data_IF_191355951509
#
_entry.id   IF_191355951509
#
_cell.length_a   1.000
_cell.length_b   1.000
_cell.length_c   1.000
_cell.angle_alpha   90.00
_cell.angle_beta   90.00
_cell.angle_gamma   90.00
#
_symmetry.space_group_name_H-M   'P 1'
#
loop_
_entity.id
_entity.type
_entity.pdbx_description
1 polymer ?
#
# COMPACT_ATOMS: atom_id res chain seq x y z
N UNK A 1 26.05 -21.41 6.78
CA UNK A 1 26.22 -20.96 5.56
C UNK A 1 25.18 -19.51 5.43
N UNK A 2 25.14 -18.77 5.72
CA UNK A 2 24.64 -17.42 5.91
C UNK A 2 23.69 -17.07 5.22
N UNK A 3 22.49 -17.35 4.88
CA UNK A 3 21.37 -16.89 4.40
C UNK A 3 21.30 -15.38 3.71
N UNK A 4 21.86 -15.01 2.64
CA UNK A 4 21.50 -13.57 2.66
C UNK A 4 19.98 -13.80 1.48
N UNK A 5 19.17 -12.91 2.69
CA UNK A 5 18.25 -12.41 1.74
C UNK A 5 18.46 -11.11 0.93
N UNK A 6 17.99 -11.58 -0.19
CA UNK A 6 18.27 -10.70 -1.12
C UNK A 6 17.02 -9.36 -0.60
N UNK A 7 17.35 -8.43 -0.32
CA UNK A 7 16.17 -7.54 0.40
C UNK A 7 15.30 -6.73 -0.99
N UNK A 8 14.11 -6.61 -0.53
CA UNK A 8 13.17 -6.70 -1.95
C UNK A 8 13.56 -5.25 -2.10
N UNK A 9 13.74 -4.98 -3.10
CA UNK A 9 13.71 -3.49 -3.87
C UNK A 9 13.04 -2.85 -4.17
N UNK A 10 12.86 -1.38 -4.64
CA UNK A 10 11.33 -0.66 -5.03
C UNK A 10 10.54 -1.44 -5.43
N UNK A 11 9.09 -1.31 -5.41
CA UNK A 11 8.13 -2.00 -6.11
C UNK A 11 8.45 -2.31 -7.19
N UNK A 12 8.36 -3.31 -8.48
CA UNK A 12 7.79 -3.27 -9.53
C UNK A 12 6.76 -2.37 -10.07
N UNK A 13 6.61 -1.34 -11.20
CA UNK A 13 5.45 -1.10 -12.03
C UNK A 13 4.12 -1.66 -12.10
N UNK A 14 3.38 -0.91 -11.64
CA UNK A 14 1.77 -0.96 -11.46
C UNK A 14 0.68 -0.37 -11.99
N UNK A 15 -0.22 -0.77 -12.28
CA UNK A 15 -1.92 -0.15 -13.07
C UNK A 15 -2.34 0.67 -12.04
N UNK A 16 -2.11 0.02 -11.02
CA UNK A 16 -2.97 0.13 -9.58
C UNK A 16 -2.05 1.09 -9.23
N UNK A 17 -3.05 3.04 -8.90
CA UNK A 17 -2.61 3.49 -8.11
C UNK A 17 -2.37 3.03 -6.29
N UNK A 18 -1.11 3.74 -6.09
CA UNK A 18 -0.68 3.41 -4.63
C UNK A 18 -0.49 4.83 -4.15
N UNK A 19 -0.72 5.11 -2.66
CA UNK A 19 -0.80 6.10 -2.16
C UNK A 19 1.57 6.17 -1.96
N UNK A 20 1.63 7.34 -0.79
CA UNK A 20 2.79 7.81 -0.69
C UNK A 20 3.36 6.67 0.56
N UNK A 21 4.38 6.11 0.35
CA UNK A 21 4.50 5.11 1.13
C UNK A 21 5.70 5.67 2.61
N UNK A 22 4.70 4.90 3.43
CA UNK A 22 4.77 4.92 4.89
C UNK A 22 6.02 4.16 5.49
N UNK A 23 6.94 5.06 6.44
CA UNK A 23 8.00 4.93 7.12
C UNK A 23 7.93 4.02 7.98
N UNK A 24 8.00 2.49 8.17
CA UNK A 24 8.07 1.14 9.51
C UNK A 24 9.52 2.26 10.16
N UNK A 25 9.55 2.73 11.28
CA UNK A 25 10.85 2.98 12.24
C UNK A 25 10.67 1.35 12.85
N UNK A 26 11.14 0.48 12.23
CA UNK A 26 11.96 -0.83 13.49
C UNK A 26 12.79 -0.12 14.77
N UNK A 27 11.52 0.38 15.81
CA UNK A 27 12.41 0.17 16.84
C UNK A 27 12.28 -0.90 17.69
N UNK A 28 13.18 -1.64 17.77
CA UNK A 28 13.05 -3.05 18.84
C UNK A 28 12.49 -2.93 20.09
N UNK A 29 11.98 -3.52 19.99
CA UNK A 29 11.94 -4.41 21.95
C UNK A 29 12.15 -3.56 23.24
N UNK A 30 11.17 -3.24 24.03
CA UNK A 30 11.38 -3.54 25.59
C UNK A 30 11.33 -2.30 26.56
N UNK A 31 10.29 -2.92 27.08
CA UNK A 31 9.82 -2.03 28.12
C UNK A 31 8.33 -2.47 28.90
N UNK A 32 7.77 -3.86 29.77
CA UNK A 32 7.01 -4.48 30.42
C UNK A 32 6.80 -3.73 31.78
N UNK A 33 6.14 -2.71 32.21
CA UNK A 33 5.74 -3.14 33.93
C UNK A 33 4.80 -1.61 34.13
N UNK A 34 3.68 -1.81 34.48
CA UNK A 34 3.31 -2.41 35.46
C UNK A 34 2.30 -1.42 36.52
N UNK A 35 0.74 -1.38 36.34
CA UNK A 35 0.35 -0.92 37.45
C UNK A 35 -1.00 0.19 37.14
N UNK A 36 -2.01 -0.42 37.37
CA UNK A 36 -3.34 0.73 37.91
C UNK A 36 -2.85 0.68 39.33
N UNK A 37 -3.41 1.09 40.35
CA UNK A 37 -4.99 1.70 39.94
C UNK A 37 -5.78 3.19 40.57
N UNK A 38 -6.45 4.29 40.15
CA UNK A 38 -7.01 5.47 40.35
C UNK A 38 -8.41 6.04 40.40
N UNK A 39 -9.04 6.02 40.75
CA UNK A 39 -10.74 6.37 40.48
C UNK A 39 -10.75 7.73 40.49
N UNK A 40 -11.34 8.83 39.51
CA UNK A 40 -12.06 9.86 39.65
C UNK A 40 -12.77 9.81 38.35
N UNK A 41 -14.25 10.28 38.18
CA UNK A 41 -15.34 10.70 37.34
C UNK A 41 -14.95 11.97 36.59
N UNK A 42 -15.47 12.18 35.19
CA UNK A 42 -15.23 13.39 34.58
C UNK A 42 -15.90 12.75 33.18
N UNK A 43 -16.83 13.37 32.95
CA UNK A 43 -17.81 13.28 31.33
C UNK A 43 -16.64 13.78 30.55
N UNK A 44 -16.27 12.90 29.78
CA UNK A 44 -15.59 13.10 28.79
C UNK A 44 -16.67 12.48 27.26
N UNK A 45 -17.46 13.43 26.71
CA UNK A 45 -18.12 13.07 25.48
C UNK A 45 -16.86 12.47 24.06
N UNK A 46 -17.64 11.76 23.96
CA UNK A 46 -17.33 10.93 22.68
C UNK A 46 -17.11 11.78 22.06
N UNK A 47 -16.45 11.48 20.70
CA UNK A 47 -15.87 12.36 19.46
C UNK A 47 -17.32 11.57 18.83
N UNK A 48 -18.15 12.21 18.12
CA UNK A 48 -19.19 12.15 17.38
C UNK A 48 -18.37 11.36 15.84
N UNK A 49 -19.10 10.18 16.05
CA UNK A 49 -18.78 8.78 15.43
C UNK A 49 -19.56 9.88 13.98
N UNK A 50 -18.49 10.34 12.86
CA UNK A 50 -19.17 11.33 12.02
C UNK A 50 -18.49 10.46 11.00
N UNK A 51 -19.33 9.95 10.42
CA UNK A 51 -19.66 9.56 8.65
C UNK A 51 -18.57 9.05 8.33
N UNK A 52 -17.61 8.38 8.63
CA UNK A 52 -16.93 7.59 7.92
C UNK A 52 -16.60 5.91 7.59
N UNK A 53 -18.38 5.17 7.53
CA UNK A 53 -17.77 3.42 7.10
C UNK A 53 -17.38 3.47 5.74
N UNK A 54 -17.73 4.44 5.09
CA UNK A 54 -17.63 3.91 3.48
C UNK A 54 -16.13 3.98 2.83
N UNK A 55 -15.32 5.30 3.69
CA UNK A 55 -13.74 4.55 3.20
C UNK A 55 -13.11 3.32 4.02
N UNK A 56 -13.39 3.18 5.29
CA UNK A 56 -12.39 2.18 5.81
C UNK A 56 -13.07 0.82 5.12
N UNK A 57 -14.20 0.81 4.97
CA UNK A 57 -15.12 -0.37 4.30
C UNK A 57 -13.90 -0.52 2.88
N UNK A 58 -13.82 0.32 2.33
CA UNK A 58 -13.29 0.62 1.09
C UNK A 58 -11.44 0.07 1.04
N UNK A 59 -11.06 0.43 2.41
CA UNK A 59 -9.78 0.19 2.34
C UNK A 59 -9.74 -1.03 2.66
N UNK A 60 -10.80 -1.75 3.58
CA UNK A 60 -10.47 -3.21 4.17
C UNK A 60 -10.69 -3.85 3.06
N UNK A 61 -12.01 -3.64 1.68
CA UNK A 61 -11.68 -4.47 0.86
C UNK A 61 -10.29 -4.28 -0.30
N UNK A 62 -9.62 -3.09 -0.40
CA UNK A 62 -8.50 -3.06 -1.22
C UNK A 62 -7.51 -3.82 -0.35
N UNK A 63 -6.85 -3.49 0.77
CA UNK A 63 -6.30 -4.97 1.16
C UNK A 63 -6.12 -5.80 1.55
N UNK A 64 -7.60 -6.23 1.19
CA UNK A 64 -7.85 -8.04 1.12
C UNK A 64 -7.71 -8.70 -0.05
N UNK A 65 -7.75 -7.74 -1.37
CA UNK A 65 -7.88 -7.88 -3.05
C UNK A 65 -6.05 -8.18 -3.06
N UNK A 66 -5.74 -6.71 -2.64
CA UNK A 66 -4.06 -6.82 -2.97
C UNK A 66 -2.91 -6.75 -1.87
N UNK A 67 -2.09 -7.17 -1.81
CA UNK A 67 -1.50 -7.32 0.06
C UNK A 67 -0.73 -6.08 -0.36
N UNK A 68 -0.74 -5.19 0.52
CA UNK A 68 0.22 -4.18 0.60
C UNK A 68 1.76 -4.02 0.45
N UNK A 69 2.45 -3.44 -0.54
CA UNK A 69 3.90 -3.66 -0.74
C UNK A 69 4.75 -3.11 0.15
N UNK A 70 5.33 -3.88 0.79
CA UNK A 70 6.71 -3.56 1.94
C UNK A 70 8.18 -4.03 0.83
N UNK A 71 9.23 -3.02 1.19
CA UNK A 71 10.57 -3.30 0.82
C UNK A 71 11.58 -2.02 1.60
N UNK A 72 12.71 -2.90 1.65
CA UNK A 72 13.56 -1.76 2.67
C UNK A 72 14.54 -1.05 1.84
N UNK A 73 14.63 0.58 1.80
CA UNK A 73 15.46 0.88 1.15
C UNK A 73 15.79 1.61 2.70
N UNK A 74 17.59 1.87 2.53
CA UNK A 74 19.02 2.31 3.30
C UNK A 74 18.23 1.76 4.45
N UNK A 75 18.89 0.15 4.70
CA UNK A 75 17.78 0.09 6.13
C UNK A 75 16.85 0.18 6.22
N UNK A 76 15.74 1.02 6.29
CA UNK A 76 14.49 1.22 6.77
C UNK A 76 13.31 0.79 6.11
N UNK A 77 12.69 0.27 6.57
CA UNK A 77 11.22 -0.95 6.23
C UNK A 77 10.39 0.51 5.67
N UNK A 78 9.74 -0.04 4.12
CA UNK A 78 8.35 0.92 3.96
C UNK A 78 7.59 0.21 3.53
N UNK A 79 6.10 0.78 3.84
CA UNK A 79 4.99 -0.03 3.55
C UNK A 79 3.95 0.77 2.69
N UNK A 80 3.73 0.21 1.45
CA UNK A 80 2.53 1.09 0.96
C UNK A 80 1.35 0.22 0.39
N UNK A 81 0.19 1.18 0.60
CA UNK A 81 -1.30 0.67 -0.07
C UNK A 81 -1.82 1.54 -0.78
N UNK A 82 -2.65 0.64 -1.18
CA UNK A 82 -3.54 0.80 -2.17
C UNK A 82 -4.19 2.31 -2.33
N UNK A 83 -4.63 3.24 -2.89
CA UNK A 83 -5.34 4.13 -2.90
C UNK A 83 -6.70 4.18 -3.20
N UNK A 84 -7.36 4.11 -2.33
CA UNK A 84 -8.65 4.45 -2.01
C UNK A 84 -9.59 5.60 -2.39
N UNK A 85 -8.27 6.73 -3.29
CA UNK A 85 -9.22 7.99 -4.17
C UNK A 85 -9.98 7.33 -5.65
N UNK A 86 -10.97 7.55 -5.88
CA UNK A 86 -11.96 6.92 -6.99
C UNK A 86 -11.35 7.47 -8.35
N UNK A 87 -10.59 6.63 -9.08
CA UNK A 87 -10.34 7.00 -10.69
C UNK A 87 -10.88 7.98 -11.03
N UNK A 88 -10.05 8.82 -11.91
CA UNK A 88 -11.34 9.59 -12.81
C UNK A 88 -11.08 8.89 -14.70
N UNK A 89 -11.64 9.15 -15.53
CA UNK A 89 -11.85 9.39 -16.63
C UNK A 89 -10.41 9.55 -17.34
N UNK A 90 -9.63 10.59 -16.87
CA UNK A 90 -8.65 10.88 -17.16
C UNK A 90 -7.42 10.12 -17.04
N UNK A 91 -7.62 9.24 -15.50
CA UNK A 91 -6.65 8.43 -14.94
C UNK A 91 -6.60 7.10 -15.82
N UNK A 92 -7.34 6.85 -16.10
CA UNK A 92 -7.76 5.17 -17.09
C UNK A 92 -7.27 5.97 -18.46
N UNK A 93 -7.52 7.24 -18.81
CA UNK A 93 -6.68 7.41 -20.05
C UNK A 93 -5.33 7.43 -20.06
N UNK A 94 -5.07 7.83 -19.02
CA UNK A 94 -3.59 7.66 -18.82
C UNK A 94 -2.38 6.20 -18.65
N UNK A 95 -3.27 5.73 -18.30
CA UNK A 95 -2.96 4.30 -17.87
C UNK A 95 -3.08 3.59 -19.40
N UNK A 96 -4.03 3.45 -20.02
CA UNK A 96 -4.02 3.07 -20.90
C UNK A 96 -2.96 3.56 -21.99
N UNK A 97 -2.77 4.67 -22.35
CA UNK A 97 -1.45 5.42 -23.13
C UNK A 97 0.10 4.72 -22.32
N UNK A 98 -0.20 5.20 -20.74
CA UNK A 98 1.26 4.35 -20.34
C UNK A 98 1.67 2.88 -20.45
N UNK A 99 0.44 2.01 -20.40
CA UNK A 99 0.26 0.60 -20.94
C UNK A 99 0.81 0.25 -22.57
N UNK A 100 0.12 1.17 -23.76
CA UNK A 100 0.63 0.74 -24.51
C UNK A 100 2.06 1.34 -25.13
N UNK A 101 2.49 2.44 -24.24
CA UNK A 101 4.02 2.93 -24.71
C UNK A 101 5.10 1.75 -24.17
N UNK A 102 5.02 0.94 -23.00
CA UNK A 102 5.23 -0.21 -22.32
C UNK A 102 5.48 -1.62 -23.41
N UNK A 103 4.21 -2.03 -23.70
CA UNK A 103 4.00 -2.66 -24.47
C UNK A 103 4.90 -2.65 -25.91
N UNK A 104 4.64 -1.28 -26.59
CA UNK A 104 5.55 -1.08 -27.38
C UNK A 104 7.01 -1.02 -27.32
N UNK A 105 7.50 -0.48 -26.05
CA UNK A 105 8.78 -0.45 -25.65
C UNK A 105 9.50 -1.92 -25.70
N UNK A 106 9.03 -3.13 -25.07
CA UNK A 106 8.80 -4.03 -25.48
C UNK A 106 8.76 -4.85 -26.17
N UNK A 107 8.29 -4.50 -27.34
CA UNK A 107 8.03 -4.78 -29.08
C UNK A 107 7.09 -6.01 -28.50
N UNK A 108 5.90 -5.83 -27.78
CA UNK A 108 4.94 -7.09 -27.47
C UNK A 108 4.62 -6.88 -29.25
N UNK A 109 3.87 -8.44 -29.42
CA UNK A 109 3.01 -8.55 -30.60
C UNK A 109 1.67 -8.37 -30.65
N UNK A 110 1.43 -7.36 -31.65
CA UNK A 110 0.03 -7.03 -31.97
C UNK A 110 -0.95 -8.30 -32.30
N UNK A 111 -0.80 -8.94 -32.68
CA UNK A 111 -1.65 -10.46 -32.45
C UNK A 111 -1.17 -11.93 -32.31
N UNK A 112 -2.08 -12.65 -32.30
CA UNK A 112 -1.37 -13.64 -31.27
C UNK A 112 -1.54 -13.84 -29.76
N UNK A 113 -0.61 -14.75 -29.26
CA UNK A 113 -0.28 -15.05 -28.08
C UNK A 113 1.40 -14.78 -28.04
N UNK A 114 1.38 -13.73 -26.76
CA UNK A 114 2.64 -13.14 -26.54
C UNK A 114 2.82 -12.64 -25.22
N UNK A 115 4.00 -13.36 -24.43
CA UNK A 115 4.37 -13.30 -23.01
C UNK A 115 4.64 -11.99 -22.80
N UNK A 116 4.85 -11.04 -23.03
CA UNK A 116 4.94 -9.18 -23.04
C UNK A 116 3.28 -9.06 -22.51
N UNK A 117 2.29 -9.53 -22.85
CA UNK A 117 0.91 -9.25 -22.46
C UNK A 117 0.32 -10.01 -21.72
N UNK A 118 0.90 -10.54 -21.23
CA UNK A 118 0.55 -11.88 -19.66
C UNK A 118 0.83 -11.22 -18.23
#
# INVERSE_FOLDING_TARGET
>A
DRSSSAMPGPPLHSLVKYDTPSLLTTKGRGAKKGGAPGAKGGKKQLPPVEAKPQVTQTEDILNSILPPREWTEDGQLWVQYVSSTPATRLDVINLQEQLDQRLLQRQARETGICPVRE
#
